data_IF_689484750521
#
_entry.id   IF_689484750521
#
_cell.length_a   1.000
_cell.length_b   1.000
_cell.length_c   1.000
_cell.angle_alpha   90.00
_cell.angle_beta   90.00
_cell.angle_gamma   90.00
#
_symmetry.space_group_name_H-M   'P 1'
#
loop_
_entity.id
_entity.type
_entity.pdbx_description
1 polymer ?
#
# COMPACT_ATOMS: atom_id res chain seq x y z
N UNK A 1 -3.67 -21.46 -26.89
CA UNK A 1 -4.94 -20.44 -27.48
C UNK A 1 -6.03 -21.45 -27.76
N UNK A 2 -6.43 -22.89 -27.76
CA UNK A 2 -7.28 -23.51 -27.70
C UNK A 2 -8.15 -24.00 -26.80
N UNK A 3 -7.59 -23.66 -25.83
CA UNK A 3 -8.52 -23.85 -24.29
C UNK A 3 -8.95 -22.66 -23.69
N UNK A 4 -10.41 -23.49 -23.47
CA UNK A 4 -11.79 -22.38 -22.98
C UNK A 4 -11.28 -22.38 -21.54
N UNK A 5 -11.27 -21.34 -21.04
CA UNK A 5 -10.91 -21.13 -19.62
C UNK A 5 -12.59 -20.62 -19.17
N UNK A 6 -12.94 -21.03 -17.94
CA UNK A 6 -14.21 -20.56 -17.38
C UNK A 6 -13.62 -19.31 -16.38
N UNK A 7 -14.53 -18.42 -17.13
CA UNK A 7 -14.34 -17.04 -16.13
C UNK A 7 -14.50 -17.21 -14.68
N UNK A 8 -13.45 -17.02 -14.22
CA UNK A 8 -14.05 -16.79 -12.16
C UNK A 8 -15.14 -15.99 -12.10
N UNK A 9 -16.19 -17.29 -11.25
CA UNK A 9 -16.97 -15.96 -10.52
C UNK A 9 -16.56 -14.56 -9.59
N UNK A 10 -17.40 -13.77 -10.20
CA UNK A 10 -16.90 -12.35 -9.61
C UNK A 10 -18.18 -12.33 -8.92
N UNK A 11 -17.51 -11.91 -7.28
CA UNK A 11 -18.40 -11.85 -6.34
C UNK A 11 -18.71 -10.47 -5.43
N UNK A 12 -17.63 -9.44 -5.51
CA UNK A 12 -17.97 -8.15 -5.05
C UNK A 12 -17.65 -7.26 -6.16
N UNK A 13 -18.90 -6.70 -5.80
CA UNK A 13 -18.29 -4.95 -6.68
C UNK A 13 -18.72 -3.57 -5.86
N UNK A 14 -18.04 -2.60 -6.32
CA UNK A 14 -18.34 -1.28 -6.19
C UNK A 14 -19.36 -0.85 -7.33
N UNK A 15 -20.60 -0.68 -7.31
CA UNK A 15 -21.39 -0.05 -8.17
C UNK A 15 -21.28 -1.06 -9.12
N UNK A 16 -20.60 -0.65 -10.25
CA UNK A 16 -20.54 -2.02 -11.79
C UNK A 16 -19.30 -2.48 -11.61
N UNK A 17 -18.27 -1.66 -11.10
CA UNK A 17 -16.98 -2.75 -11.01
C UNK A 17 -17.09 -3.69 -10.57
N UNK A 18 -16.44 -4.92 -10.99
CA UNK A 18 -16.09 -6.23 -9.71
C UNK A 18 -14.55 -5.68 -9.38
N UNK A 19 -14.47 -5.79 -7.84
CA UNK A 19 -13.41 -5.44 -6.93
C UNK A 19 -12.63 -7.16 -6.61
N UNK A 20 -13.61 -8.00 -6.58
CA UNK A 20 -13.24 -9.20 -6.16
C UNK A 20 -13.75 -10.73 -6.98
N UNK A 21 -12.90 -11.60 -7.00
CA UNK A 21 -13.31 -12.76 -7.57
C UNK A 21 -12.64 -14.07 -7.54
N UNK A 22 -13.56 -15.24 -7.55
CA UNK A 22 -12.62 -16.37 -6.93
C UNK A 22 -11.15 -17.21 -7.72
N UNK A 23 -10.77 -17.30 -6.81
CA UNK A 23 -9.06 -17.78 -7.15
C UNK A 23 -8.40 -16.42 -7.34
N UNK A 24 -8.50 -15.34 -6.38
CA UNK A 24 -7.64 -13.97 -6.45
C UNK A 24 -8.12 -13.50 -5.00
N UNK A 25 -7.08 -12.22 -4.88
CA UNK A 25 -7.30 -11.63 -3.83
C UNK A 25 -6.90 -10.08 -4.07
N UNK A 26 -7.61 -9.13 -3.34
CA UNK A 26 -7.35 -7.60 -2.92
C UNK A 26 -7.08 -7.50 -1.57
N UNK A 27 -6.86 -6.05 -1.71
CA UNK A 27 -6.48 -5.68 -0.42
C UNK A 27 -7.20 -4.25 -0.31
N UNK A 28 -7.90 -3.90 1.46
CA UNK A 28 -7.68 -2.49 1.68
C UNK A 28 -6.55 -1.78 1.95
N UNK A 29 -6.03 -0.52 2.21
CA UNK A 29 -5.17 0.09 2.82
C UNK A 29 -5.14 0.77 3.02
N UNK A 30 -4.69 2.02 3.68
CA UNK A 30 -4.88 3.52 4.73
C UNK A 30 -4.19 3.69 5.75
N UNK A 31 -3.81 5.07 5.71
CA UNK A 31 -3.35 5.44 7.25
C UNK A 31 -3.55 4.90 8.57
N UNK A 32 -2.94 4.86 9.67
CA UNK A 32 -3.79 4.50 10.86
C UNK A 32 -4.72 5.22 11.31
N UNK A 33 -6.25 4.79 11.60
CA UNK A 33 -7.40 5.40 11.84
C UNK A 33 -8.41 5.80 10.63
N UNK A 34 -8.34 5.07 9.61
CA UNK A 34 -8.64 5.80 8.39
C UNK A 34 -9.88 5.18 8.18
N UNK A 35 -10.01 4.25 9.57
CA UNK A 35 -11.16 3.75 9.72
C UNK A 35 -11.61 2.13 8.99
N UNK A 36 -10.42 1.42 8.48
CA UNK A 36 -10.26 0.40 7.69
C UNK A 36 -11.20 -0.51 7.89
N UNK A 37 -11.15 -1.07 8.95
CA UNK A 37 -12.07 -2.23 9.67
C UNK A 37 -13.55 -1.92 9.23
N UNK A 38 -13.86 -0.36 9.26
CA UNK A 38 -15.22 0.09 9.50
C UNK A 38 -15.67 -0.43 7.58
N UNK A 39 -14.81 0.20 6.88
CA UNK A 39 -14.90 -0.52 5.40
C UNK A 39 -15.08 -1.79 5.39
N UNK A 40 -14.19 -2.59 5.71
CA UNK A 40 -14.15 -3.97 5.75
C UNK A 40 -15.28 -4.70 6.12
N UNK A 41 -16.28 -4.09 7.44
CA UNK A 41 -17.48 -4.38 8.10
C UNK A 41 -18.47 -4.63 7.20
N UNK A 42 -18.62 -3.60 5.76
CA UNK A 42 -19.64 -3.20 5.60
C UNK A 42 -19.11 -3.91 3.90
N UNK A 43 -17.91 -4.70 3.76
CA UNK A 43 -17.64 -5.09 2.67
C UNK A 43 -17.86 -6.59 2.86
N UNK A 44 -18.27 -7.41 4.27
CA UNK A 44 -18.49 -8.46 4.71
C UNK A 44 -19.39 -8.39 5.11
N UNK A 45 -20.24 -7.66 5.09
CA UNK A 45 -21.98 -7.54 5.86
C UNK A 45 -22.58 -7.48 4.32
N UNK A 46 -22.20 -7.04 3.32
CA UNK A 46 -22.73 -6.95 1.99
C UNK A 46 -22.50 -8.67 1.35
N UNK A 47 -21.58 -9.04 1.57
CA UNK A 47 -21.29 -10.91 1.43
C UNK A 47 -21.87 -11.33 2.49
N UNK A 48 -22.20 -11.44 3.36
CA UNK A 48 -23.03 -12.34 4.05
C UNK A 48 -24.19 -12.19 4.28
N UNK A 49 -24.77 -10.95 3.83
CA UNK A 49 -26.50 -11.08 3.40
C UNK A 49 -26.27 -11.22 2.18
N UNK A 50 -25.03 -11.39 0.79
CA UNK A 50 -25.42 -11.60 -0.36
C UNK A 50 -26.68 -10.41 -0.85
N UNK A 51 -25.82 -9.32 -1.12
CA UNK A 51 -26.47 -8.49 -1.42
C UNK A 51 -26.18 -6.87 -1.31
N UNK A 52 -26.64 -6.01 -0.90
CA UNK A 52 -26.19 -4.67 -0.63
C UNK A 52 -25.44 -4.02 0.76
N UNK A 53 -24.35 -3.03 0.82
CA UNK A 53 -24.48 -2.73 1.91
C UNK A 53 -23.36 -1.49 1.61
N UNK A 54 -23.91 -0.77 2.05
CA UNK A 54 -22.81 0.92 1.90
C UNK A 54 -22.99 0.99 0.35
N UNK A 55 -22.02 1.09 -0.42
CA UNK A 55 -22.18 1.13 -2.18
C UNK A 55 -21.41 -0.44 -1.93
N UNK A 56 -21.05 -1.25 -1.63
CA UNK A 56 -20.84 -2.79 -1.87
C UNK A 56 -21.51 -3.67 -2.29
N UNK A 57 -21.78 -4.01 -3.01
CA UNK A 57 -22.83 -5.52 -3.85
C UNK A 57 -22.15 -6.86 -3.96
N UNK A 58 -22.95 -7.72 -3.05
CA UNK A 58 -21.91 -8.90 -2.77
C UNK A 58 -22.83 -10.43 -4.02
N UNK A 59 -22.55 -11.12 -4.31
CA UNK A 59 -23.25 -12.53 -4.29
C UNK A 59 -22.27 -13.58 -4.59
N UNK A 60 -22.33 -14.21 -3.60
CA UNK A 60 -21.38 -15.33 -3.43
C UNK A 60 -22.05 -16.60 -4.00
N UNK A 61 -21.34 -17.52 -4.89
CA UNK A 61 -22.55 -18.75 -5.46
C UNK A 61 -22.34 -19.85 -4.17
N UNK A 62 -23.30 -20.20 -4.37
CA UNK A 62 -24.08 -21.34 -3.76
C UNK A 62 -22.94 -22.51 -3.34
N UNK A 63 -22.62 -22.88 -2.46
CA UNK A 63 -21.61 -23.77 -1.79
C UNK A 63 -20.19 -22.76 -1.70
N UNK A 64 -20.34 -21.69 -1.74
CA UNK A 64 -19.36 -20.90 -1.36
C UNK A 64 -19.49 -19.21 -0.54
N UNK A 65 -20.43 -20.03 0.16
CA UNK A 65 -21.36 -18.64 0.58
C UNK A 65 -20.57 -18.56 2.35
N UNK A 66 -20.02 -19.04 2.78
CA UNK A 66 -18.89 -18.78 4.02
C UNK A 66 -18.02 -17.94 3.84
N UNK A 67 -17.83 -17.43 4.89
CA UNK A 67 -16.51 -16.30 5.20
C UNK A 67 -16.21 -16.41 6.37
N UNK A 68 -14.70 -16.53 6.44
CA UNK A 68 -13.60 -16.95 7.56
C UNK A 68 -13.24 -14.99 7.41
N UNK A 69 -13.56 -14.84 8.69
CA UNK A 69 -12.56 -13.75 9.45
C UNK A 69 -11.61 -13.85 10.34
N UNK A 70 -10.49 -13.58 10.01
CA UNK A 70 -9.10 -13.46 10.53
C UNK A 70 -8.80 -12.17 11.35
N UNK A 71 -8.86 -12.06 12.45
CA UNK A 71 -8.13 -10.79 12.63
C UNK A 71 -6.97 -11.34 14.15
N UNK A 72 -5.83 -10.80 13.55
CA UNK A 72 -4.35 -10.33 14.02
C UNK A 72 -4.26 -9.24 14.83
N UNK A 73 -4.94 -8.65 14.98
CA UNK A 73 -4.09 -7.28 15.37
C UNK A 73 -5.06 -6.68 16.69
N UNK A 74 -6.55 -7.16 16.82
CA UNK A 74 -7.57 -6.61 17.88
C UNK A 74 -7.30 -7.50 19.13
N UNK A 75 -8.21 -6.74 20.27
CA UNK A 75 -8.62 -7.78 21.50
C UNK A 75 -9.40 -8.24 21.03
N UNK A 76 -9.74 -9.52 21.92
CA UNK A 76 -11.41 -10.14 21.75
C UNK A 76 -12.39 -9.20 21.99
N UNK A 77 -12.63 -8.46 22.93
CA UNK A 77 -13.47 -7.32 22.74
C UNK A 77 -13.78 -6.56 21.66
N UNK A 78 -12.38 -6.30 21.30
CA UNK A 78 -12.99 -4.84 19.75
C UNK A 78 -13.21 -6.30 18.21
N UNK A 79 -12.48 -7.82 18.56
CA UNK A 79 -12.91 -8.44 17.80
C UNK A 79 -14.53 -8.43 17.98
N UNK A 80 -14.89 -9.03 18.95
CA UNK A 80 -16.51 -9.00 19.43
C UNK A 80 -17.36 -7.38 18.55
N UNK A 81 -17.07 -6.48 18.71
CA UNK A 81 -17.62 -4.95 18.61
C UNK A 81 -17.26 -5.38 16.78
N UNK A 82 -16.52 -5.79 15.86
CA UNK A 82 -16.20 -5.79 14.71
C UNK A 82 -17.46 -6.64 14.34
N UNK A 83 -17.49 -8.04 14.69
CA UNK A 83 -18.44 -9.34 14.66
C UNK A 83 -20.08 -8.16 14.80
N UNK A 84 -20.65 -7.88 15.90
CA UNK A 84 -21.51 -7.13 16.27
C UNK A 84 -21.73 -6.34 14.85
N UNK A 85 -21.12 -5.88 14.44
CA UNK A 85 -20.87 -4.48 13.81
C UNK A 85 -21.53 -4.98 12.18
N UNK A 86 -20.51 -5.84 12.11
CA UNK A 86 -21.05 -6.90 10.28
C UNK A 86 -22.29 -7.49 10.53
N UNK A 87 -22.80 -8.13 11.81
CA UNK A 87 -24.23 -8.77 11.79
C UNK A 87 -25.38 -7.35 11.60
N UNK A 88 -25.24 -6.64 12.29
CA UNK A 88 -26.11 -5.49 12.30
C UNK A 88 -26.10 -4.88 10.75
N UNK A 89 -24.89 -4.72 10.32
CA UNK A 89 -25.02 -4.28 8.63
C UNK A 89 -25.64 -5.21 7.61
N UNK A 90 -25.50 -6.13 8.03
CA UNK A 90 -26.56 -7.59 7.02
C UNK A 90 -27.62 -7.62 7.55
N UNK A 91 -28.33 -6.83 8.61
CA UNK A 91 -29.68 -7.32 8.99
C UNK A 91 -30.19 -8.65 9.86
N UNK A 92 -28.88 -9.01 10.67
CA UNK A 92 -28.92 -10.41 11.05
C UNK A 92 -28.76 -10.08 12.50
N UNK A 93 -29.17 -11.20 13.18
CA UNK A 93 -29.09 -11.12 14.93
C UNK A 93 -28.03 -11.02 15.23
N UNK A 94 -27.59 -10.43 16.19
CA UNK A 94 -26.17 -10.87 17.13
C UNK A 94 -26.43 -11.48 18.14
N UNK A 95 -27.11 -12.40 18.66
CA UNK A 95 -27.56 -12.41 19.89
C UNK A 95 -27.38 -14.39 19.59
N UNK A 96 -27.25 -14.72 17.90
CA UNK A 96 -26.78 -16.20 17.68
C UNK A 96 -25.82 -15.93 16.70
N UNK A 97 -25.11 -17.09 16.61
CA UNK A 97 -23.83 -17.58 15.81
C UNK A 97 -24.57 -17.77 14.34
N UNK A 98 -23.90 -16.82 13.41
CA UNK A 98 -24.23 -17.36 11.74
C UNK A 98 -23.59 -18.40 11.62
N UNK A 99 -24.15 -19.13 11.08
CA UNK A 99 -23.25 -20.69 10.06
C UNK A 99 -22.68 -19.96 8.87
N UNK A 100 -22.53 -18.76 8.29
CA UNK A 100 -22.03 -18.39 6.93
C UNK A 100 -20.72 -17.41 7.59
N UNK A 101 -20.40 -17.31 9.03
CA UNK A 101 -19.07 -16.60 9.39
C UNK A 101 -18.54 -16.91 10.57
N UNK A 102 -17.26 -17.55 10.04
CA UNK A 102 -16.54 -17.99 10.97
C UNK A 102 -15.39 -16.94 11.42
N UNK A 103 -15.63 -16.15 12.84
CA UNK A 103 -14.87 -15.30 13.36
C UNK A 103 -13.38 -15.42 14.03
N UNK A 104 -12.07 -15.38 13.62
CA UNK A 104 -11.07 -16.13 14.31
C UNK A 104 -10.36 -14.84 15.37
N UNK A 105 -9.76 -14.94 16.21
CA UNK A 105 -8.86 -14.00 17.08
C UNK A 105 -7.54 -14.33 16.88
N UNK A 106 -6.31 -14.00 16.37
CA UNK A 106 -5.17 -14.58 16.41
C UNK A 106 -4.31 -13.27 17.09
N UNK A 107 -4.52 -12.55 17.66
CA UNK A 107 -3.47 -11.78 18.15
C UNK A 107 -2.82 -12.30 18.75
N UNK A 108 -2.62 -13.16 19.59
CA UNK A 108 -2.14 -14.07 21.14
C UNK A 108 -1.34 -14.97 20.31
N UNK A 109 -1.35 -15.40 19.24
CA UNK A 109 -0.27 -16.06 18.29
C UNK A 109 0.97 -15.95 17.57
N UNK A 110 2.01 -16.60 17.18
CA UNK A 110 2.86 -16.08 16.67
C UNK A 110 2.86 -16.06 14.99
N UNK A 111 3.45 -15.41 13.95
CA UNK A 111 3.00 -15.47 12.64
C UNK A 111 2.90 -17.14 12.21
N UNK A 112 3.43 -17.79 12.57
CA UNK A 112 3.33 -19.45 12.01
C UNK A 112 2.37 -20.03 12.58
N UNK A 113 1.86 -19.93 13.75
CA UNK A 113 0.50 -20.57 14.28
C UNK A 113 -0.70 -19.69 13.68
N UNK A 114 -0.48 -18.54 13.26
CA UNK A 114 -1.69 -17.71 12.45
C UNK A 114 -1.87 -18.29 11.37
N UNK A 115 -0.83 -18.86 9.89
CA UNK A 115 -0.62 -19.73 8.97
C UNK A 115 -1.45 -20.74 9.31
N UNK A 116 -0.70 -21.62 9.88
CA UNK A 116 -1.16 -23.07 10.33
C UNK A 116 -2.44 -23.20 10.82
N UNK A 117 -3.22 -21.99 11.43
CA UNK A 117 -4.80 -22.10 11.71
C UNK A 117 -5.85 -21.59 10.44
N UNK A 118 -4.99 -20.80 9.70
CA UNK A 118 -6.07 -20.31 8.71
C UNK A 118 -5.86 -21.73 7.66
N UNK A 119 -4.48 -22.58 7.35
CA UNK A 119 -4.47 -23.84 6.64
C UNK A 119 -5.37 -24.32 6.87
N UNK A 120 -5.62 -25.01 8.55
CA UNK A 120 -6.08 -25.83 9.05
C UNK A 120 -7.78 -25.20 8.83
N UNK A 121 -8.21 -24.51 8.65
CA UNK A 121 -9.55 -23.85 8.55
C UNK A 121 -10.16 -23.92 7.16
N UNK A 122 -9.36 -23.59 6.15
CA UNK A 122 -9.32 -23.96 4.99
C UNK A 122 -9.79 -25.28 4.60
N UNK A 123 -8.43 -26.18 5.03
CA UNK A 123 -9.00 -27.67 4.56
C UNK A 123 -10.03 -28.17 5.26
N UNK A 124 -10.87 -27.76 6.46
CA UNK A 124 -11.65 -28.49 7.09
C UNK A 124 -13.13 -28.34 6.43
N UNK A 125 -13.15 -27.29 5.68
CA UNK A 125 -14.74 -26.54 4.99
C UNK A 125 -14.64 -25.74 3.58
N UNK A 126 -14.56 -26.38 2.38
CA UNK A 126 -14.80 -25.84 1.11
C UNK A 126 -15.58 -25.32 1.13
N UNK A 127 -16.60 -24.30 1.82
CA UNK A 127 -17.88 -23.55 1.56
C UNK A 127 -17.56 -22.15 2.01
N UNK A 128 -16.24 -21.92 2.23
CA UNK A 128 -15.46 -20.41 2.38
C UNK A 128 -15.77 -20.41 0.85
N UNK A 129 -16.26 -19.22 0.53
CA UNK A 129 -16.26 -18.15 -0.71
C UNK A 129 -15.35 -16.85 -0.56
N UNK A 130 -14.98 -16.15 0.84
CA UNK A 130 -14.35 -15.27 1.36
C UNK A 130 -13.42 -15.22 2.14
N UNK A 131 -12.49 -14.85 2.53
CA UNK A 131 -11.21 -14.88 3.43
C UNK A 131 -11.17 -13.75 3.76
N UNK A 132 -10.93 -13.22 4.87
CA UNK A 132 -10.55 -11.39 5.65
C UNK A 132 -9.21 -11.91 6.37
N UNK A 133 -8.22 -11.00 6.38
CA UNK A 133 -7.17 -11.00 6.72
C UNK A 133 -6.77 -9.54 7.14
N UNK A 134 -7.67 -9.11 8.25
CA UNK A 134 -7.57 -8.11 8.96
C UNK A 134 -6.06 -7.88 9.94
N UNK A 135 -4.78 -7.55 9.18
CA UNK A 135 -3.27 -7.24 9.53
C UNK A 135 -2.54 -8.01 8.97
N UNK A 136 -2.59 -8.49 7.65
CA UNK A 136 -1.97 -9.39 6.90
C UNK A 136 -0.23 -9.00 7.33
N UNK A 137 0.15 -8.32 7.53
CA UNK A 137 1.39 -7.71 8.18
C UNK A 137 2.33 -8.61 9.40
N UNK A 138 0.71 -9.08 9.96
CA UNK A 138 1.17 -9.70 11.01
C UNK A 138 1.23 -11.70 11.24
N UNK A 139 0.71 -11.97 10.06
CA UNK A 139 2.30 -13.39 9.32
C UNK A 139 2.92 -13.17 9.03
N UNK A 140 4.07 -11.78 8.98
CA UNK A 140 5.63 -12.02 8.97
C UNK A 140 5.88 -11.80 9.91
N UNK A 141 7.28 -11.86 10.54
CA UNK A 141 8.14 -11.82 11.52
C UNK A 141 8.97 -10.59 11.21
N UNK A 142 8.95 -10.38 10.11
CA UNK A 142 9.79 -8.69 9.65
C UNK A 142 9.47 -8.71 8.29
N UNK A 143 8.49 -6.93 8.29
CA UNK A 143 7.95 -6.43 7.46
C UNK A 143 9.29 -6.04 6.47
N UNK A 144 10.08 -6.04 6.73
CA UNK A 144 11.29 -5.46 6.09
C UNK A 144 11.87 -6.81 5.24
N UNK A 145 12.04 -7.80 5.46
CA UNK A 145 12.27 -9.05 4.73
C UNK A 145 11.60 -9.56 3.11
N UNK A 146 11.94 -9.34 2.14
CA UNK A 146 11.62 -9.29 1.34
C UNK A 146 10.98 -10.88 1.03
N UNK A 147 12.21 -11.77 1.27
CA UNK A 147 11.70 -13.18 1.15
C UNK A 147 10.31 -13.91 1.92
N UNK A 148 10.12 -13.06 3.07
CA UNK A 148 8.74 -13.97 4.21
C UNK A 148 7.89 -12.99 2.90
N UNK A 149 7.65 -11.53 2.54
CA UNK A 149 6.95 -10.90 1.83
C UNK A 149 6.24 -11.79 0.76
N UNK A 150 7.35 -12.32 -0.08
CA UNK A 150 6.59 -12.79 -1.30
C UNK A 150 6.42 -14.79 -0.91
N UNK A 151 6.74 -14.72 0.53
CA UNK A 151 6.29 -16.02 0.79
C UNK A 151 4.54 -16.02 1.16
N UNK A 152 4.62 -15.14 1.98
CA UNK A 152 3.19 -15.00 2.13
C UNK A 152 2.24 -14.35 1.49
N UNK A 153 2.64 -13.82 0.25
CA UNK A 153 1.73 -13.33 -1.04
C UNK A 153 1.32 -14.69 -2.01
N UNK A 154 3.03 -15.77 -2.17
CA UNK A 154 2.32 -16.89 -2.61
C UNK A 154 1.41 -17.74 -1.34
N UNK A 155 1.78 -17.73 -0.07
CA UNK A 155 0.48 -18.70 0.23
C UNK A 155 -0.92 -18.28 0.13
N UNK A 156 -0.92 -17.12 -0.08
CA UNK A 156 -2.49 -16.03 -0.49
C UNK A 156 -2.76 -16.43 -1.69
N UNK A 157 -2.22 -16.57 -2.93
CA UNK A 157 -2.18 -17.12 -4.16
C UNK A 157 -2.66 -18.99 -4.36
N UNK A 158 -2.09 -18.95 -3.58
CA UNK A 158 -2.19 -20.75 -3.45
C UNK A 158 -3.36 -21.19 -2.71
N UNK A 159 -3.67 -20.42 -1.28
CA UNK A 159 -5.37 -20.53 -0.80
C UNK A 159 -6.88 -19.88 -1.49
N UNK A 160 -6.36 -19.32 -2.64
CA UNK A 160 -7.36 -18.63 -3.11
C UNK A 160 -7.47 -19.15 -4.09
N UNK A 161 -6.38 -20.08 -4.78
CA UNK A 161 -6.49 -20.70 -6.33
C UNK A 161 -6.81 -22.07 -5.60
N UNK A 162 -6.39 -23.06 -4.82
CA UNK A 162 -6.87 -24.24 -4.50
C UNK A 162 -7.84 -24.49 -3.59
N UNK A 163 -8.25 -23.52 -3.00
CA UNK A 163 -9.60 -23.60 -2.44
C UNK A 163 -10.99 -22.85 -2.83
N UNK A 164 -10.39 -22.42 -4.05
CA UNK A 164 -11.27 -21.01 -5.10
C UNK A 164 -12.35 -20.71 -4.62
N UNK A 165 -11.62 -19.63 -3.65
CA UNK A 165 -12.27 -18.22 -3.01
C UNK A 165 -11.24 -17.50 -2.98
N UNK A 166 -12.14 -16.04 -2.60
CA UNK A 166 -11.43 -14.65 -3.01
C UNK A 166 -10.62 -14.68 -1.36
N UNK A 167 -9.32 -13.77 -1.28
CA UNK A 167 -8.59 -13.68 0.05
C UNK A 167 -8.84 -11.57 0.63
N UNK A 168 -9.36 -10.97 1.17
CA UNK A 168 -8.94 -9.84 0.98
C UNK A 168 -8.57 -9.33 2.12
N UNK A 169 -7.44 -8.60 2.41
CA UNK A 169 -6.50 -8.24 3.21
C UNK A 169 -6.89 -7.02 3.53
N UNK A 170 -6.19 -6.36 5.03
CA UNK A 170 -6.18 -5.01 5.53
C UNK A 170 -4.29 -5.25 5.62
N UNK A 171 -4.12 -3.55 4.96
CA UNK A 171 -2.55 -3.72 5.42
C UNK A 171 -2.62 -1.86 5.30
N UNK A 172 -1.43 -1.63 6.42
CA UNK A 172 -1.56 -0.28 6.37
C UNK A 172 -0.81 0.44 5.41
N UNK A 173 -1.02 1.74 5.36
CA UNK A 173 0.00 2.85 4.39
C UNK A 173 1.44 3.28 5.07
N UNK A 174 2.20 3.81 4.78
CA UNK A 174 3.96 4.42 5.31
C UNK A 174 3.01 5.78 6.06
N UNK A 175 3.72 6.19 7.33
CA UNK A 175 3.57 7.62 8.06
C UNK A 175 3.95 8.54 7.13
N UNK A 176 4.69 8.50 6.41
CA UNK A 176 5.55 9.69 5.11
C UNK A 176 5.02 9.67 3.91
N UNK A 177 4.01 8.95 3.50
CA UNK A 177 3.66 8.63 2.10
C UNK A 177 2.45 7.98 1.87
N UNK A 178 2.29 7.79 0.42
CA UNK A 178 1.04 7.05 0.49
C UNK A 178 1.42 5.77 -0.02
N UNK A 179 2.27 5.16 0.02
CA UNK A 179 3.03 3.84 -0.50
C UNK A 179 2.31 2.75 0.48
N UNK A 180 2.11 1.92 0.20
CA UNK A 180 1.73 0.94 1.01
C UNK A 180 3.13 -0.02 1.96
N UNK A 181 2.60 -0.01 3.14
CA UNK A 181 4.14 -0.33 3.84
C UNK A 181 4.75 -1.32 4.00
N UNK A 182 5.72 -1.41 3.57
CA UNK A 182 7.03 -2.40 3.63
C UNK A 182 6.74 -3.29 2.24
N UNK A 183 7.71 -4.69 2.02
CA UNK A 183 7.97 -5.16 0.87
C UNK A 183 6.78 -5.95 0.39
N UNK A 184 5.98 -6.07 1.73
CA UNK A 184 4.99 -7.02 1.69
C UNK A 184 3.44 -5.98 0.54
N UNK A 185 3.57 -4.61 0.61
CA UNK A 185 2.67 -3.76 0.56
C UNK A 185 2.92 -3.65 -0.88
N UNK A 186 4.43 -3.72 -1.75
CA UNK A 186 5.04 -3.81 -3.20
C UNK A 186 4.51 -4.98 -3.72
N UNK A 187 4.62 -5.89 -3.01
CA UNK A 187 4.47 -7.41 -3.36
C UNK A 187 2.82 -6.89 -3.80
N UNK A 188 1.77 -7.06 -2.69
CA UNK A 188 0.73 -6.83 -2.71
C UNK A 188 -0.58 -5.97 -3.82
N UNK A 189 0.78 -4.61 -4.65
CA UNK A 189 -0.01 -3.53 -5.07
C UNK A 189 0.76 -4.56 -6.43
N UNK A 190 1.61 -5.33 -7.11
CA UNK A 190 1.85 -5.98 -8.44
C UNK A 190 1.16 -6.94 -8.65
N UNK A 191 0.59 -7.92 -7.21
CA UNK A 191 -0.51 -9.52 -7.52
C UNK A 191 -1.58 -8.81 -7.60
N UNK A 192 -2.46 -8.05 -6.37
CA UNK A 192 -3.34 -8.17 -6.12
C UNK A 192 -4.45 -7.52 -7.66
N UNK A 193 -5.42 -8.13 -7.25
CA UNK A 193 -6.67 -7.82 -8.10
C UNK A 193 -7.00 -6.36 -8.59
N UNK A 194 -7.14 -6.13 -6.77
CA UNK A 194 -8.03 -4.54 -6.78
C UNK A 194 -7.26 -4.05 -5.51
N UNK A 195 -6.71 -2.96 -5.21
CA UNK A 195 -6.32 -2.25 -3.89
C UNK A 195 -7.08 -1.56 -3.83
N UNK A 196 -8.05 -1.17 -2.60
CA UNK A 196 -8.70 0.15 -1.94
C UNK A 196 -8.12 0.87 -0.98
N UNK A 197 -7.94 2.20 -1.39
CA UNK A 197 -7.76 2.67 -0.57
C UNK A 197 -8.55 3.30 0.52
N UNK A 198 -8.75 3.82 2.10
CA UNK A 198 -9.33 4.49 2.74
C UNK A 198 -8.52 5.78 2.90
N UNK A 199 -8.94 6.62 2.89
CA UNK A 199 -8.05 8.35 3.29
C UNK A 199 -9.48 8.59 4.15
N UNK A 200 -8.82 9.47 5.20
CA UNK A 200 -9.65 10.08 6.00
C UNK A 200 -9.59 11.53 5.46
N UNK A 201 -11.18 12.16 5.67
CA UNK A 201 -10.94 13.75 4.72
C UNK A 201 -9.79 14.85 5.85
N UNK A 202 -9.05 15.77 5.04
CA UNK A 202 -8.29 16.41 5.73
C UNK A 202 -9.57 18.13 6.33
N UNK A 203 -10.76 17.93 6.02
CA UNK A 203 -11.21 18.95 6.16
C UNK A 203 -12.71 18.60 7.14
N UNK A 204 -12.63 17.12 6.79
CA UNK A 204 -13.75 17.09 8.06
C UNK A 204 -13.26 15.47 8.66
N UNK A 205 -12.39 15.65 10.11
CA UNK A 205 -11.99 14.09 10.15
C UNK A 205 -13.20 12.85 10.33
N UNK A 206 -14.21 13.22 10.52
CA UNK A 206 -15.36 12.09 10.59
C UNK A 206 -15.57 11.24 9.27
N UNK A 207 -15.13 11.73 7.84
CA UNK A 207 -15.41 11.17 7.06
C UNK A 207 -14.55 10.62 6.71
N UNK A 208 -14.36 9.57 5.83
CA UNK A 208 -13.91 8.57 5.31
C UNK A 208 -13.93 8.43 3.69
N UNK A 209 -12.80 8.42 3.08
CA UNK A 209 -13.46 8.30 1.31
C UNK A 209 -12.53 7.04 1.12
N UNK A 210 -13.10 5.98 0.44
CA UNK A 210 -12.79 4.82 -0.38
C UNK A 210 -12.56 4.86 -1.78
N UNK A 211 -11.74 4.79 -2.29
CA UNK A 211 -10.94 4.65 -3.49
C UNK A 211 -10.12 3.47 -4.44
N UNK A 212 -10.29 3.37 -5.27
CA UNK A 212 -9.49 1.82 -6.02
C UNK A 212 -7.81 3.01 -5.81
N UNK A 213 -7.01 2.11 -5.57
CA UNK A 213 -5.56 2.73 -5.87
C UNK A 213 -5.02 1.99 -6.81
N UNK A 214 -5.87 0.32 -7.38
CA UNK A 214 -5.22 -0.46 -8.32
C UNK A 214 -6.63 -0.94 -8.54
N UNK A 215 -7.22 -1.83 -9.45
CA UNK A 215 -8.27 -2.23 -10.25
C UNK A 215 -7.92 -2.91 -11.59
N UNK A 216 -7.58 -3.96 -11.56
CA UNK A 216 -7.97 -4.83 -13.10
C UNK A 216 -9.33 -4.29 -14.33
N UNK A 217 -10.23 -4.33 -13.12
CA UNK A 217 -11.48 -3.66 -14.07
C UNK A 217 -11.85 -2.30 -14.19
N UNK A 218 -13.17 -1.79 -14.75
CA UNK A 218 -12.97 -0.21 -14.84
C UNK A 218 -13.39 0.33 -13.61
N UNK A 219 -12.87 1.17 -13.12
CA UNK A 219 -12.23 1.89 -11.52
C UNK A 219 -14.23 2.72 -11.45
N UNK A 220 -14.40 2.38 -10.40
CA UNK A 220 -15.97 3.31 -9.91
C UNK A 220 -15.61 3.89 -9.06
N UNK A 221 -16.76 4.94 -9.32
CA UNK A 221 -16.20 6.39 -8.38
C UNK A 221 -16.11 6.35 -6.99
N UNK A 222 -15.60 6.91 -6.06
CA UNK A 222 -14.77 7.41 -5.22
C UNK A 222 -16.30 7.68 -4.30
N UNK A 223 -16.42 6.75 -3.52
CA UNK A 223 -17.41 6.84 -2.45
C UNK A 223 -16.72 7.22 -0.48
N UNK A 224 -17.73 7.86 0.22
CA UNK A 224 -17.34 8.46 1.31
C UNK A 224 -18.52 8.35 2.41
N UNK A 225 -17.77 7.52 3.81
CA UNK A 225 -19.31 7.56 4.57
C UNK A 225 -18.75 7.96 5.95
N UNK A 226 -19.60 8.12 7.02
CA UNK A 226 -18.96 8.50 8.50
C UNK A 226 -19.78 7.23 9.00
N UNK A 227 -19.04 7.46 10.60
CA UNK A 227 -19.68 6.69 11.34
C UNK A 227 -20.61 6.96 12.68
N UNK A 228 -21.98 6.45 12.14
CA UNK A 228 -22.73 6.93 13.12
C UNK A 228 -22.54 6.69 14.77
N UNK A 229 -23.97 6.89 15.20
CA UNK A 229 -23.82 7.23 17.13
C UNK A 229 -23.82 5.50 17.56
N UNK A 230 -24.18 4.47 16.49
CA UNK A 230 -24.59 3.26 16.82
C UNK A 230 -23.13 2.58 16.81
N UNK A 231 -22.05 3.31 15.85
CA UNK A 231 -21.00 2.80 15.36
C UNK A 231 -21.18 2.00 13.96
N UNK A 232 -21.86 1.94 13.67
CA UNK A 232 -21.77 1.53 12.27
C UNK A 232 -21.54 2.41 10.93
N UNK A 233 -21.04 2.20 9.60
CA UNK A 233 -20.49 3.00 8.68
C UNK A 233 -21.65 3.30 8.18
N UNK A 234 -22.14 4.96 7.74
CA UNK A 234 -23.28 5.50 6.37
C UNK A 234 -22.36 6.02 5.92
N UNK A 235 -23.20 6.00 4.22
CA UNK A 235 -22.91 6.62 3.41
C UNK A 235 -22.54 8.29 3.64
N UNK A 236 -22.45 8.67 3.02
CA UNK A 236 -22.68 10.44 2.89
C UNK A 236 -21.93 11.18 1.80
N UNK A 237 -22.57 11.99 1.03
CA UNK A 237 -22.41 12.61 0.04
C UNK A 237 -21.29 13.80 0.84
N UNK A 238 -20.06 13.63 -0.42
CA UNK A 238 -18.83 13.74 0.29
C UNK A 238 -18.45 14.07 -1.43
N UNK A 239 -17.86 15.62 -1.76
CA UNK A 239 -16.84 15.96 -3.03
C UNK A 239 -15.90 15.50 -2.86
N UNK A 240 -15.34 14.67 -3.48
CA UNK A 240 -13.50 14.19 -2.88
C UNK A 240 -13.11 15.56 -3.35
N UNK A 241 -12.07 15.57 -2.31
CA UNK A 241 -11.72 16.58 -2.01
C UNK A 241 -10.06 16.59 -3.25
N UNK A 242 -10.12 17.34 -4.21
CA UNK A 242 -9.16 17.29 -5.24
C UNK A 242 -8.07 17.21 -4.30
N UNK A 243 -7.27 15.78 -4.72
CA UNK A 243 -5.68 15.62 -4.12
C UNK A 243 -5.25 17.00 -3.87
N UNK A 244 -4.69 17.67 -3.23
CA UNK A 244 -3.68 18.27 -3.25
C UNK A 244 -2.18 17.27 -3.47
N UNK A 245 -2.03 17.10 -4.86
CA UNK A 245 -1.43 16.17 -5.70
C UNK A 245 -2.25 14.89 -6.71
N UNK A 246 -2.96 15.75 -7.56
CA UNK A 246 -2.06 15.59 -8.79
C UNK A 246 -0.73 16.26 -9.06
N UNK A 247 0.12 15.87 -7.97
CA UNK A 247 1.97 16.07 -8.08
C UNK A 247 1.88 15.33 -9.32
N UNK A 248 2.17 16.02 -10.46
CA UNK A 248 2.74 15.20 -11.42
C UNK A 248 3.70 14.11 -11.01
N UNK A 249 3.70 13.45 -12.27
CA UNK A 249 4.03 12.01 -12.22
C UNK A 249 5.59 12.15 -11.64
N UNK A 250 6.11 11.29 -10.62
CA UNK A 250 6.97 11.17 -9.92
C UNK A 250 7.85 12.53 -10.06
N UNK A 251 8.12 13.32 -9.25
CA UNK A 251 8.71 14.99 -9.38
C UNK A 251 10.12 14.31 -9.93
N UNK A 252 10.34 14.82 -11.08
CA UNK A 252 12.01 14.22 -11.40
C UNK A 252 12.89 14.68 -10.31
N UNK A 253 13.43 13.48 -9.86
CA UNK A 253 14.36 13.71 -8.64
C UNK A 253 15.76 13.73 -9.47
N UNK A 254 17.12 14.23 -8.86
CA UNK A 254 18.44 13.83 -9.40
C UNK A 254 18.35 12.58 -9.19
N UNK A 255 18.22 11.80 -8.79
CA UNK A 255 18.56 10.30 -9.66
C UNK A 255 17.21 9.73 -10.58
N UNK A 256 16.70 10.73 -11.35
CA UNK A 256 16.22 10.12 -12.60
C UNK A 256 16.86 11.10 -13.89
N UNK A 257 17.73 12.32 -13.48
CA UNK A 257 18.81 12.36 -14.21
C UNK A 257 20.01 11.73 -14.95
N UNK A 258 20.16 11.74 -16.42
CA UNK A 258 21.04 10.83 -16.89
C UNK A 258 22.40 11.30 -16.69
N UNK A 259 23.88 10.05 -16.49
CA UNK A 259 25.14 10.81 -16.72
C UNK A 259 25.67 11.10 -17.44
N UNK A 260 24.98 11.86 -18.56
CA UNK A 260 25.20 13.27 -19.43
C UNK A 260 24.86 14.33 -18.87
N UNK A 261 23.68 14.52 -18.33
CA UNK A 261 22.66 15.75 -17.48
C UNK A 261 23.66 15.83 -16.21
N UNK A 262 24.37 15.26 -15.33
CA UNK A 262 25.12 15.11 -14.35
C UNK A 262 26.79 15.18 -14.61
N UNK A 263 27.35 15.16 -15.92
CA UNK A 263 28.36 15.40 -16.32
C UNK A 263 28.47 17.05 -16.94
N UNK A 264 27.25 17.22 -17.39
CA UNK A 264 27.02 18.72 -18.08
C UNK A 264 26.98 19.71 -17.07
N UNK A 265 26.07 19.35 -15.91
CA UNK A 265 26.07 20.19 -14.89
C UNK A 265 27.20 20.53 -14.20
N UNK A 266 27.56 19.40 -14.16
CA UNK A 266 29.27 19.06 -12.91
C UNK A 266 30.48 20.18 -14.01
N UNK A 267 30.51 19.94 -15.31
CA UNK A 267 31.10 20.37 -15.89
C UNK A 267 31.52 22.30 -15.76
N UNK A 268 29.69 22.30 -15.98
CA UNK A 268 29.47 23.78 -15.55
C UNK A 268 29.81 24.42 -14.29
N UNK A 269 29.85 23.87 -13.38
CA UNK A 269 29.90 23.51 -11.91
C UNK A 269 31.47 24.30 -11.50
N UNK A 270 32.14 22.99 -12.21
CA UNK A 270 33.32 23.47 -11.75
C UNK A 270 34.48 24.31 -12.75
N UNK A 271 34.21 24.24 -13.65
CA UNK A 271 35.04 25.33 -14.99
C UNK A 271 36.66 24.57 -14.17
N UNK A 272 37.12 23.29 -14.32
CA UNK A 272 37.83 22.67 -14.56
C UNK A 272 38.87 23.31 -13.10
N UNK A 273 38.00 23.55 -12.00
CA UNK A 273 38.98 23.90 -10.78
C UNK A 273 38.41 23.21 -9.58
N UNK A 274 38.81 22.98 -8.47
CA UNK A 274 38.41 22.44 -7.28
C UNK A 274 37.22 23.60 -6.41
N UNK A 275 36.37 23.11 -5.67
CA UNK A 275 35.66 24.06 -4.86
C UNK A 275 36.09 24.00 -3.85
N UNK A 276 36.22 25.50 -3.42
CA UNK A 276 36.58 25.15 -1.74
C UNK A 276 35.76 25.51 -0.95
N UNK A 277 34.86 24.90 -0.15
CA UNK A 277 33.55 25.36 0.94
C UNK A 277 32.48 24.65 0.78
N UNK A 278 31.82 24.46 1.58
CA UNK A 278 30.63 23.91 1.33
C UNK A 278 29.56 24.17 0.93
N UNK A 279 29.22 25.84 1.48
CA UNK A 279 28.39 26.39 0.78
C UNK A 279 28.29 26.93 -0.79
N UNK A 280 29.61 27.06 -0.85
CA UNK A 280 29.88 27.50 -2.36
C UNK A 280 29.60 26.67 -3.04
N UNK A 281 30.42 25.27 -3.20
CA UNK A 281 30.02 24.10 -3.86
C UNK A 281 28.04 24.18 -3.98
N UNK A 282 27.26 23.87 -2.94
CA UNK A 282 25.96 23.82 -2.83
C UNK A 282 25.58 25.23 -3.41
N UNK A 283 26.37 26.69 -4.57
CA UNK A 283 25.74 27.40 -4.72
C UNK A 283 26.00 27.21 -6.17
N UNK A 284 27.06 26.77 -6.06
CA UNK A 284 27.58 26.48 -8.05
C UNK A 284 26.97 25.22 -7.97
N UNK A 285 26.48 24.09 -7.83
CA UNK A 285 25.31 23.06 -8.22
C UNK A 285 24.00 23.79 -8.48
N UNK A 286 24.17 25.01 -7.27
CA UNK A 286 22.37 25.37 -7.59
C UNK A 286 22.13 25.58 -9.15
N UNK A 287 22.75 26.67 -9.28
CA UNK A 287 23.01 26.97 -10.73
C UNK A 287 23.11 26.57 -11.38
N UNK A 288 24.55 25.48 -11.64
CA UNK A 288 24.57 24.71 -12.87
C UNK A 288 23.52 23.98 -13.01
N UNK A 289 22.93 23.27 -11.98
CA UNK A 289 21.69 22.22 -11.61
C UNK A 289 20.37 23.24 -12.76
N UNK A 290 20.24 24.37 -12.42
CA UNK A 290 18.98 25.38 -13.03
C UNK A 290 19.55 25.26 -14.62
N UNK A 291 20.89 25.51 -14.50
CA UNK A 291 20.73 25.90 -15.85
C UNK A 291 20.30 24.85 -17.32
N UNK A 292 20.62 23.26 -17.03
CA UNK A 292 20.40 22.35 -17.49
C UNK A 292 18.57 22.06 -17.03
N UNK A 293 17.58 22.50 -16.35
CA UNK A 293 16.59 22.62 -16.14
C UNK A 293 16.13 21.98 -15.33
N UNK A 294 16.92 21.52 -13.88
CA UNK A 294 16.59 21.28 -12.77
C UNK A 294 16.84 21.90 -11.69
N UNK A 295 16.11 23.03 -11.55
CA UNK A 295 15.74 23.78 -10.75
C UNK A 295 15.57 23.69 -9.53
N UNK A 296 15.85 23.50 -8.37
CA UNK A 296 15.70 22.67 -6.95
C UNK A 296 16.54 23.62 -5.67
N UNK A 297 15.35 23.23 -5.11
CA UNK A 297 15.80 24.70 -3.66
C UNK A 297 17.20 23.70 -2.88
N UNK A 298 17.47 24.46 -2.10
CA UNK A 298 18.73 24.41 -1.57
C UNK A 298 19.26 22.74 -0.92
N UNK A 299 18.01 22.62 0.29
CA UNK A 299 17.95 21.18 0.91
C UNK A 299 18.09 20.13 -0.32
N UNK A 300 17.60 20.40 -1.45
CA UNK A 300 17.49 18.74 -2.42
C UNK A 300 18.71 18.88 -2.86
N UNK A 301 18.92 20.51 -3.30
CA UNK A 301 20.91 20.24 -3.83
C UNK A 301 21.79 19.65 -2.89
N UNK A 302 21.31 20.00 -1.57
CA UNK A 302 22.57 19.13 -0.32
C UNK A 302 22.33 17.69 -0.40
N UNK A 303 20.97 16.67 -0.48
CA UNK A 303 20.74 15.84 -0.79
C UNK A 303 21.59 15.28 -2.24
N UNK A 304 21.47 16.45 -3.01
CA UNK A 304 21.72 15.34 -4.69
C UNK A 304 23.71 15.47 -4.29
N UNK A 305 24.00 16.31 -3.78
CA UNK A 305 25.74 16.62 -3.51
C UNK A 305 26.24 15.12 -2.57
N UNK A 306 25.45 14.80 -1.66
CA UNK A 306 25.79 13.59 -1.29
C UNK A 306 25.31 12.35 -2.06
N UNK A 307 24.78 12.31 -2.78
CA UNK A 307 24.77 11.27 -3.59
C UNK A 307 25.33 11.12 -4.66
N UNK A 308 25.73 12.38 -5.34
CA UNK A 308 27.43 12.56 -6.41
C UNK A 308 28.46 11.72 -5.90
N UNK A 309 28.28 11.91 -4.23
CA UNK A 309 30.17 11.43 -3.76
C UNK A 309 30.40 10.71 -3.46
N UNK A 310 28.70 9.98 -2.54
CA UNK A 310 28.34 9.17 -1.80
C UNK A 310 28.25 7.31 -2.56
N UNK A 311 27.32 7.40 -3.41
CA UNK A 311 26.62 6.72 -4.70
C UNK A 311 27.14 6.65 -5.92
N UNK A 312 26.61 7.96 -6.57
CA UNK A 312 27.72 7.84 -8.17
C UNK A 312 29.35 8.30 -8.45
N UNK A 313 29.68 8.58 -6.96
CA UNK A 313 31.18 8.47 -6.82
C UNK A 313 31.76 9.57 -8.25
N UNK A 314 30.59 10.73 -8.30
CA UNK A 314 31.37 11.63 -9.39
C UNK A 314 31.86 12.69 -8.99
N UNK A 315 32.15 13.09 -7.55
CA UNK A 315 32.88 14.04 -6.68
C UNK A 315 33.29 13.70 -5.75
N UNK A 316 34.84 13.96 -5.82
CA UNK A 316 35.10 13.29 -4.45
C UNK A 316 35.40 14.25 -3.68
N UNK A 317 35.68 14.34 -2.32
CA UNK A 317 35.62 15.30 -1.61
C UNK A 317 36.53 14.94 -0.40
N UNK A 318 37.57 15.81 -0.39
CA UNK A 318 38.72 16.08 0.55
C UNK A 318 39.21 17.37 1.35
N UNK A 319 38.94 16.99 2.50
CA UNK A 319 38.85 18.31 3.57
C UNK A 319 37.60 19.51 3.19
N UNK A 320 38.21 20.50 2.65
CA UNK A 320 37.08 21.58 2.34
C UNK A 320 37.19 21.75 1.30
N UNK A 321 37.64 20.64 0.12
CA UNK A 321 37.78 20.96 -1.30
C UNK A 321 37.10 19.82 -2.11
N UNK A 322 36.53 20.46 -2.87
CA UNK A 322 35.72 19.20 -3.60
C UNK A 322 35.92 19.15 -5.29
N UNK A 323 36.29 17.91 -5.78
CA UNK A 323 37.18 17.60 -7.20
C UNK A 323 35.67 17.26 -7.59
N UNK A 324 36.27 17.24 -9.12
CA UNK A 324 35.59 16.42 -10.50
C UNK A 324 36.46 16.31 -11.66
N UNK A 325 36.06 15.25 -12.23
CA UNK A 325 37.22 14.96 -13.28
C UNK A 325 38.64 14.76 -12.99
N UNK A 326 39.11 14.86 -11.75
CA UNK A 326 40.35 14.67 -11.22
C UNK A 326 40.71 13.35 -10.57
N UNK A 327 42.29 12.65 -10.80
CA UNK A 327 42.16 11.53 -10.33
C UNK A 327 43.32 11.68 -9.16
N UNK A 328 43.23 10.61 -8.51
CA UNK A 328 43.66 10.73 -7.26
C UNK A 328 45.18 11.52 -6.92
N UNK A 329 46.49 11.42 -8.01
CA UNK A 329 47.31 11.30 -7.80
C UNK A 329 47.31 13.01 -8.48
N UNK A 330 46.48 13.56 -8.87
CA UNK A 330 46.17 15.09 -9.56
C UNK A 330 45.70 15.96 -7.80
N UNK A 331 44.90 15.35 -7.20
CA UNK A 331 44.44 15.71 -5.87
C UNK A 331 45.48 15.56 -4.89
N UNK A 332 46.03 14.78 -4.86
CA UNK A 332 47.21 14.21 -4.01
C UNK A 332 47.98 15.52 -4.23
N UNK A 333 48.73 16.43 -5.14
CA UNK A 333 49.33 17.19 -6.08
C UNK A 333 48.96 18.68 -5.70
N UNK A 334 47.70 19.02 -5.68
CA UNK A 334 46.98 20.23 -5.10
C UNK A 334 47.35 20.42 -3.34
N UNK A 335 47.84 19.35 -2.74
CA UNK A 335 47.32 19.58 -1.34
C UNK A 335 48.83 19.28 -0.64
N UNK A 336 49.94 19.61 -2.07
CA UNK A 336 51.34 19.32 -1.57
C UNK A 336 51.58 20.74 -1.85
N UNK A 337 51.24 21.93 -2.51
CA UNK A 337 51.11 23.14 -3.09
C UNK A 337 50.61 24.41 -2.04
N UNK A 338 49.51 23.80 -1.04
CA UNK A 338 49.01 24.83 -0.01
C UNK A 338 49.45 24.99 1.06
#
# INVERSE_FOLDING_TARGET
>A
ATDTYKTPPQIIWVDNSSIATLGNFSASTGKAKAKKTFNVSALVAASLANGKVLNYRASLPEGKRKILYVDTEQSRYHCHNVLERILKLAGLPTSIDNENLDFICLREYTPSVRIEVIDYALAQDQSYGLVIIDGIRDLLLDINNAGESVEVINKMMEWSSKYDLHIHCVLHQNKGDNNVRGHIGTEMNNKAETVLVITKSTTNPDISEVKAMHIREKEFKPFAFTVNEEGLPEIVEHTPEKEEGDKQPSRFTYQDLTSEQHNEALTAAFKEKPIKGFDRMVEELTQAYADIGFKRGRSVIIKMLKYLINEQKLIVKRDNHYYFGYTPAEIDLFHEEE
#
